data_IF_966552889773
#
_entry.id   IF_966552889773
#
_cell.length_a   1.000
_cell.length_b   1.000
_cell.length_c   1.000
_cell.angle_alpha   90.00
_cell.angle_beta   90.00
_cell.angle_gamma   90.00
#
_symmetry.space_group_name_H-M   'P 1'
#
loop_
_entity.id
_entity.type
_entity.pdbx_description
1 polymer ?
#
# COMPACT_ATOMS: atom_id res chain seq x y z
N UNK A 1 32.68 -21.76 23.80
CA UNK A 1 32.03 -21.76 22.79
C UNK A 1 30.48 -21.57 23.26
N UNK A 2 29.79 -20.41 23.43
CA UNK A 2 28.57 -20.69 23.77
C UNK A 2 27.62 -21.40 23.08
N UNK A 3 27.66 -22.85 23.25
CA UNK A 3 26.27 -23.00 22.18
C UNK A 3 24.77 -21.90 22.72
N UNK A 4 24.79 -21.52 21.59
CA UNK A 4 23.51 -21.05 21.74
C UNK A 4 22.23 -22.32 20.85
N UNK A 5 21.03 -22.08 21.98
CA UNK A 5 19.80 -23.10 21.77
C UNK A 5 19.38 -22.34 20.53
N UNK A 6 19.16 -22.61 19.99
CA UNK A 6 18.37 -22.52 18.71
C UNK A 6 16.64 -21.88 19.25
N UNK A 7 16.25 -20.83 19.28
CA UNK A 7 15.31 -20.42 19.64
C UNK A 7 14.09 -20.87 18.66
N UNK A 8 13.10 -21.14 19.74
CA UNK A 8 11.55 -21.62 18.76
C UNK A 8 10.98 -20.61 18.63
N UNK A 9 10.34 -20.75 17.21
CA UNK A 9 9.58 -19.66 16.77
C UNK A 9 8.21 -20.42 16.24
N UNK A 10 7.12 -19.63 16.92
CA UNK A 10 5.68 -19.79 16.70
C UNK A 10 4.89 -18.82 15.99
N UNK A 11 4.74 -18.94 14.92
CA UNK A 11 3.25 -18.24 14.38
C UNK A 11 1.83 -18.49 14.91
N UNK A 12 0.91 -17.55 15.15
CA UNK A 12 -0.03 -17.60 15.43
C UNK A 12 -0.82 -16.13 14.17
N UNK A 13 -1.26 -16.31 12.91
CA UNK A 13 -2.26 -16.01 12.34
C UNK A 13 -3.43 -15.75 11.79
N UNK A 14 -4.28 -14.46 11.64
CA UNK A 14 -5.89 -14.90 11.89
C UNK A 14 -6.67 -15.21 10.45
N UNK A 15 -7.13 -15.78 10.27
CA UNK A 15 -8.21 -16.28 9.14
C UNK A 15 -7.88 -15.42 7.93
N UNK A 16 -8.34 -13.68 7.86
CA UNK A 16 -7.80 -12.99 7.29
C UNK A 16 -6.49 -13.07 6.60
N UNK A 17 -5.52 -13.32 7.38
CA UNK A 17 -4.16 -12.91 7.03
C UNK A 17 -3.67 -11.67 7.77
N UNK A 18 -4.29 -10.93 7.90
CA UNK A 18 -4.32 -9.36 8.12
C UNK A 18 -3.58 -9.08 9.86
N UNK A 19 -3.44 -10.16 10.43
CA UNK A 19 -2.30 -9.54 11.79
C UNK A 19 -1.82 -11.24 12.18
N UNK A 20 -0.21 -11.46 11.97
CA UNK A 20 0.07 -12.18 12.88
C UNK A 20 0.85 -11.74 14.50
N UNK A 21 0.76 -13.01 14.91
CA UNK A 21 1.79 -12.68 16.55
C UNK A 21 2.97 -13.84 15.88
N UNK A 22 4.23 -13.40 16.51
CA UNK A 22 5.19 -14.32 16.21
C UNK A 22 6.19 -14.03 17.37
N UNK A 23 6.26 -15.83 18.29
CA UNK A 23 6.29 -15.88 19.62
C UNK A 23 7.72 -16.54 19.15
N UNK A 24 9.20 -16.00 19.94
CA UNK A 24 10.56 -16.23 19.63
C UNK A 24 11.32 -16.89 20.97
N UNK A 25 11.28 -18.04 21.44
CA UNK A 25 12.13 -18.32 22.73
C UNK A 25 12.75 -19.55 22.98
N UNK A 26 13.70 -20.00 23.68
CA UNK A 26 14.25 -18.74 24.52
C UNK A 26 15.47 -17.80 23.81
N UNK A 27 15.29 -16.81 24.44
CA UNK A 27 16.53 -16.05 24.11
C UNK A 27 16.79 -15.41 25.22
N UNK A 28 18.59 -15.02 24.97
CA UNK A 28 19.26 -14.51 25.87
C UNK A 28 19.09 -12.93 26.61
N UNK A 29 19.24 -13.30 28.02
CA UNK A 29 18.77 -11.48 28.43
C UNK A 29 19.47 -10.05 27.24
N UNK A 30 19.11 -9.97 27.42
CA UNK A 30 19.13 -8.51 26.64
C UNK A 30 18.46 -8.70 25.00
N UNK A 31 18.85 -9.82 24.32
CA UNK A 31 18.29 -10.30 22.67
C UNK A 31 17.10 -9.79 22.81
N UNK A 32 15.93 -9.96 22.75
CA UNK A 32 14.69 -9.82 22.91
C UNK A 32 14.38 -8.53 22.30
N UNK A 33 15.17 -7.01 23.22
CA UNK A 33 15.18 -6.12 23.15
C UNK A 33 15.58 -6.00 21.59
N UNK A 34 16.80 -6.44 21.12
CA UNK A 34 17.72 -6.16 20.12
C UNK A 34 16.75 -6.37 18.88
N UNK A 35 16.81 -7.70 19.31
CA UNK A 35 15.51 -8.46 17.97
C UNK A 35 14.62 -8.00 17.59
N UNK A 36 13.75 -7.58 18.67
CA UNK A 36 12.60 -6.29 18.36
C UNK A 36 12.21 -5.37 17.95
N UNK A 37 13.39 -4.43 18.41
CA UNK A 37 14.03 -3.49 17.72
C UNK A 37 14.16 -3.32 15.90
N UNK A 38 15.04 -4.59 15.98
CA UNK A 38 15.65 -4.84 14.69
C UNK A 38 14.36 -5.54 13.90
N UNK A 39 13.87 -6.49 14.05
CA UNK A 39 12.58 -6.90 13.21
C UNK A 39 10.99 -5.41 13.16
N UNK A 40 11.23 -4.74 14.75
CA UNK A 40 10.46 -3.57 13.44
C UNK A 40 10.61 -2.67 12.58
N UNK A 41 11.74 -2.75 12.92
CA UNK A 41 12.49 -1.45 11.42
C UNK A 41 12.67 -1.96 10.58
N UNK A 42 12.75 -3.31 10.10
CA UNK A 42 12.70 -4.07 9.06
C UNK A 42 11.83 -4.18 8.57
N UNK A 43 10.44 -4.64 9.12
CA UNK A 43 8.47 -4.93 8.95
C UNK A 43 8.17 -3.38 8.30
N UNK A 44 8.37 -2.30 8.61
CA UNK A 44 8.20 -0.71 9.05
C UNK A 44 8.81 -0.51 6.91
N UNK A 45 9.91 -0.28 7.04
CA UNK A 45 10.69 0.02 6.14
C UNK A 45 11.54 -0.49 5.01
N UNK A 46 11.61 -1.97 5.50
CA UNK A 46 13.00 -2.33 4.20
C UNK A 46 11.73 -3.60 3.57
N UNK A 47 10.72 -4.02 3.78
CA UNK A 47 9.78 -4.28 2.64
C UNK A 47 9.54 -4.25 1.53
N UNK A 48 9.64 -4.36 0.50
CA UNK A 48 9.01 -3.86 -0.98
C UNK A 48 7.98 -4.23 -1.13
N UNK A 49 6.65 -3.51 -1.49
CA UNK A 49 5.32 -3.65 -2.10
C UNK A 49 4.89 -2.63 -3.30
N UNK A 50 3.85 -2.73 -3.46
CA UNK A 50 3.01 -1.79 -4.60
C UNK A 50 2.69 -0.52 -3.70
N UNK A 51 2.69 0.28 -4.61
CA UNK A 51 1.06 1.73 -4.59
C UNK A 51 1.23 2.50 -5.85
N UNK A 52 0.13 2.90 -5.41
CA UNK A 52 -0.01 4.22 -6.63
C UNK A 52 1.42 5.02 -6.28
N UNK A 53 1.52 5.67 -7.57
CA UNK A 53 2.77 6.95 -7.80
C UNK A 53 1.80 8.35 -8.25
N UNK A 54 0.99 8.14 -8.58
CA UNK A 54 0.70 9.05 -9.42
C UNK A 54 -0.92 8.72 -10.33
N UNK A 55 -1.96 9.95 -10.43
CA UNK A 55 -3.29 9.88 -11.13
C UNK A 55 -2.97 10.51 -12.11
N UNK A 56 -3.78 10.71 -13.68
CA UNK A 56 -4.15 11.87 -14.46
C UNK A 56 -5.48 11.42 -14.81
N UNK A 57 -5.75 12.32 -15.04
CA UNK A 57 -8.06 12.69 -15.47
C UNK A 57 -7.92 12.81 -17.01
N UNK A 58 -8.81 12.44 -17.69
CA UNK A 58 -9.32 13.06 -18.82
C UNK A 58 -10.40 13.37 -19.11
N UNK A 59 -10.63 14.15 -20.02
CA UNK A 59 -9.91 15.33 -20.71
C UNK A 59 -8.56 15.83 -20.39
N UNK A 60 -7.49 15.76 -21.03
CA UNK A 60 -6.25 16.66 -20.48
C UNK A 60 -6.97 18.03 -19.76
N UNK A 61 -6.54 18.65 -18.86
CA UNK A 61 -7.05 20.05 -18.29
C UNK A 61 -8.13 20.09 -17.42
N UNK A 62 -8.77 18.79 -17.67
CA UNK A 62 -9.97 18.54 -16.82
C UNK A 62 -9.42 19.29 -15.71
N UNK A 63 -8.73 18.54 -14.55
CA UNK A 63 -7.67 18.64 -13.22
C UNK A 63 -6.66 18.94 -13.53
N UNK A 64 -6.36 20.45 -12.88
CA UNK A 64 -5.37 21.00 -13.48
C UNK A 64 -4.17 21.26 -12.31
N UNK A 65 -5.21 21.14 -10.44
CA UNK A 65 -4.13 20.40 -9.50
C UNK A 65 -4.98 19.76 -8.74
N UNK A 66 -4.12 19.30 -7.65
CA UNK A 66 -4.95 18.61 -6.70
C UNK A 66 -5.61 18.98 -6.11
N UNK A 67 -6.45 20.04 -5.84
CA UNK A 67 -7.54 20.87 -5.23
C UNK A 67 -8.93 20.95 -6.19
N UNK A 68 -8.55 20.52 -7.26
CA UNK A 68 -9.97 20.43 -8.18
C UNK A 68 -11.05 19.39 -7.84
N UNK A 69 -12.35 20.07 -8.41
CA UNK A 69 -13.69 18.67 -8.19
C UNK A 69 -13.52 18.78 -9.80
N UNK A 70 -14.22 17.41 -9.91
CA UNK A 70 -14.46 16.95 -10.48
C UNK A 70 -15.85 17.12 -10.94
N UNK A 71 -16.39 17.53 -12.78
CA UNK A 71 -17.72 17.75 -12.78
C UNK A 71 -18.67 16.05 -12.63
N UNK A 72 -20.04 15.97 -11.99
CA UNK A 72 -20.40 14.72 -11.93
C UNK A 72 -19.39 13.81 -10.97
N UNK A 73 -18.99 14.27 -10.09
CA UNK A 73 -17.89 12.88 -9.45
C UNK A 73 -18.41 13.57 -7.92
N UNK A 74 -18.99 13.28 -6.89
CA UNK A 74 -19.49 13.51 -6.07
C UNK A 74 -18.24 13.84 -4.81
N UNK A 75 -16.94 12.78 -5.07
CA UNK A 75 -15.74 13.11 -4.29
C UNK A 75 -14.84 14.03 -5.48
N UNK A 76 -14.24 15.23 -4.20
CA UNK A 76 -12.82 15.74 -4.81
C UNK A 76 -11.58 14.99 -5.30
N UNK A 77 -10.74 15.89 -5.80
CA UNK A 77 -9.21 14.87 -5.87
C UNK A 77 -8.97 14.70 -4.85
N UNK A 78 -8.46 15.56 -3.73
CA UNK A 78 -8.11 15.25 -2.34
C UNK A 78 -8.31 14.00 -1.83
N UNK A 79 -9.92 13.30 -1.89
CA UNK A 79 -10.98 12.52 -1.10
C UNK A 79 -10.17 11.26 -2.33
N UNK A 80 -10.47 11.56 -3.15
CA UNK A 80 -10.16 10.48 -4.78
C UNK A 80 -8.55 9.73 -4.29
N UNK A 81 -7.83 10.53 -4.08
CA UNK A 81 -5.77 10.06 -3.92
C UNK A 81 -6.37 9.91 -2.36
N UNK A 82 -6.74 10.24 -1.67
CA UNK A 82 -6.68 9.35 0.08
C UNK A 82 -7.08 8.06 -0.34
N UNK A 83 -8.90 7.57 -1.08
CA UNK A 83 -9.46 6.45 -1.21
C UNK A 83 -8.11 5.37 -1.80
N UNK A 84 -7.34 6.18 -2.83
CA UNK A 84 -6.44 5.30 -3.48
C UNK A 84 -5.20 4.78 -3.07
N UNK A 85 -4.76 5.95 -2.02
CA UNK A 85 -3.89 5.28 -1.00
C UNK A 85 -3.89 4.29 -0.36
N UNK A 86 -5.30 3.64 0.01
CA UNK A 86 -6.05 2.27 0.82
C UNK A 86 -6.08 1.34 0.17
N UNK A 87 -5.53 1.53 -0.92
CA UNK A 87 -5.84 0.07 -1.90
C UNK A 87 -4.30 -0.46 -1.85
N UNK A 88 -4.94 -1.82 -1.83
CA UNK A 88 -4.07 -2.98 -1.46
C UNK A 88 -3.50 -3.52 -2.75
N UNK A 89 -2.30 -3.44 -2.82
CA UNK A 89 -2.21 -3.57 -4.28
C UNK A 89 -1.24 -4.71 -4.59
N UNK A 90 -1.31 -5.91 -4.76
CA UNK A 90 0.19 -7.30 -5.12
C UNK A 90 0.63 -6.86 -6.63
N UNK A 91 1.88 -7.42 -6.65
CA UNK A 91 2.62 -7.46 -8.02
C UNK A 91 3.14 -8.91 -7.89
N UNK A 92 2.83 -9.37 -9.06
CA UNK A 92 3.84 -10.83 -9.00
C UNK A 92 5.35 -10.65 -9.81
N UNK A 93 5.65 -9.15 -10.05
CA UNK A 93 7.32 -9.10 -10.36
C UNK A 93 8.19 -8.86 -9.08
N UNK A 94 9.34 -9.08 -9.26
CA UNK A 94 10.55 -8.26 -8.32
C UNK A 94 11.10 -7.86 -9.05
N UNK A 95 11.03 -7.02 -10.43
CA UNK A 95 11.53 -5.54 -10.87
C UNK A 95 11.59 -4.48 -9.52
N UNK A 96 12.18 -3.89 -9.65
CA UNK A 96 12.15 -2.81 -8.75
C UNK A 96 11.95 -1.51 -9.49
N UNK A 97 12.11 -1.45 -10.56
CA UNK A 97 11.47 0.18 -11.63
C UNK A 97 10.09 -0.34 -12.33
N UNK A 98 9.61 -1.35 -11.83
CA UNK A 98 8.42 -1.85 -12.29
C UNK A 98 7.31 -0.73 -11.95
N UNK A 99 6.66 -0.06 -12.96
CA UNK A 99 6.21 0.78 -13.39
C UNK A 99 4.82 0.38 -14.35
N UNK A 100 3.55 0.65 -13.29
CA UNK A 100 2.34 0.20 -14.85
C UNK A 100 1.40 0.84 -14.59
N UNK A 101 0.30 1.51 -15.61
CA UNK A 101 -0.89 2.27 -16.21
C UNK A 101 -1.66 1.69 -15.89
N UNK A 102 -2.90 1.70 -15.15
CA UNK A 102 -4.30 0.88 -14.65
C UNK A 102 -4.76 2.01 -15.43
N UNK A 103 -5.88 1.85 -16.17
CA UNK A 103 -6.94 2.98 -16.68
C UNK A 103 -8.32 2.34 -16.80
N UNK A 104 -9.16 3.16 -16.00
CA UNK A 104 -10.32 3.34 -15.87
C UNK A 104 -11.50 4.22 -16.35
N UNK A 105 -12.20 3.98 -17.20
CA UNK A 105 -13.29 4.51 -17.38
C UNK A 105 -14.94 3.91 -17.34
N UNK A 106 -15.72 5.15 -16.73
CA UNK A 106 -16.68 4.83 -16.02
C UNK A 106 -18.13 5.63 -16.36
N UNK A 107 -19.28 5.41 -16.45
CA UNK A 107 -20.18 6.29 -16.82
C UNK A 107 -21.06 6.06 -15.83
N UNK A 108 -21.90 6.97 -15.39
CA UNK A 108 -22.54 7.22 -14.13
C UNK A 108 -24.13 6.68 -14.20
N UNK A 109 -24.88 6.66 -12.93
CA UNK A 109 -24.65 6.15 -12.13
C UNK A 109 -23.81 5.32 -11.52
N UNK A 110 -23.00 5.78 -10.93
CA UNK A 110 -21.71 4.24 -10.46
C UNK A 110 -20.82 4.81 -9.23
N UNK A 111 -20.83 3.81 -8.44
CA UNK A 111 -19.66 3.39 -7.54
C UNK A 111 -18.54 2.95 -7.99
N UNK A 112 -17.45 3.41 -7.95
CA UNK A 112 -16.17 2.98 -8.41
C UNK A 112 -15.43 2.38 -7.09
N UNK A 113 -14.83 1.30 -7.48
CA UNK A 113 -13.98 0.18 -6.08
C UNK A 113 -12.90 0.01 -6.48
N UNK A 114 -12.02 -0.19 -6.13
CA UNK A 114 -10.78 -1.28 -6.47
C UNK A 114 -11.20 -2.50 -7.36
N UNK A 115 -12.34 -2.80 -7.44
CA UNK A 115 -12.59 -3.68 -8.62
C UNK A 115 -13.10 -3.46 -9.65
N UNK A 116 -13.02 -2.39 -10.23
CA UNK A 116 -13.32 -1.73 -11.14
C UNK A 116 -12.15 -1.12 -12.28
N UNK A 117 -10.83 -1.61 -11.17
CA UNK A 117 -9.52 -0.43 -12.19
C UNK A 117 -9.15 -2.49 -12.93
N UNK A 118 -8.96 -1.52 -14.12
CA UNK A 118 -8.48 -2.95 -15.22
C UNK A 118 -7.24 -3.36 -14.95
N UNK A 119 -6.71 -4.40 -14.17
CA UNK A 119 -5.83 -5.18 -14.15
C UNK A 119 -5.65 -5.75 -15.02
N UNK A 120 -4.24 -6.14 -15.23
CA UNK A 120 -3.89 -7.27 -15.48
C UNK A 120 -2.94 -8.62 -15.08
N UNK A 121 -2.61 -9.52 -15.26
CA UNK A 121 -1.81 -10.55 -14.67
C UNK A 121 -0.58 -10.03 -13.83
N UNK A 122 -0.08 -8.84 -14.18
CA UNK A 122 1.23 -8.42 -13.47
C UNK A 122 0.98 -8.01 -11.84
N UNK A 123 -0.68 -6.99 -11.79
CA UNK A 123 -0.82 -6.45 -10.78
C UNK A 123 -2.65 -6.71 -10.21
N UNK A 124 -2.38 -7.27 -8.82
CA UNK A 124 -3.48 -7.43 -8.21
C UNK A 124 -4.11 -6.47 -7.31
N UNK A 125 -5.66 -5.64 -7.51
CA UNK A 125 -5.69 -5.34 -6.17
C UNK A 125 -6.82 -6.50 -5.27
N UNK A 126 -6.05 -6.57 -3.96
CA UNK A 126 -6.59 -7.65 -2.84
C UNK A 126 -7.96 -6.98 -2.47
N UNK A 127 -8.11 -5.62 -2.20
CA UNK A 127 -9.04 -5.28 -1.18
C UNK A 127 -10.08 -4.64 -2.65
N UNK A 128 -10.66 -5.41 -3.20
CA UNK A 128 -11.60 -4.60 -4.39
C UNK A 128 -12.48 -4.32 -4.31
N UNK A 129 -13.43 -4.48 -2.78
CA UNK A 129 -14.22 -3.53 -2.83
C UNK A 129 -14.18 -2.20 -1.74
N UNK A 130 -12.45 -2.01 -1.60
CA UNK A 130 -12.19 -0.41 -1.32
C UNK A 130 -13.01 0.50 -2.17
N UNK A 131 -13.60 1.71 -1.62
CA UNK A 131 -14.41 2.81 -2.15
C UNK A 131 -13.25 3.75 -2.62
N UNK A 132 -13.30 4.41 -4.29
CA UNK A 132 -12.90 5.31 -4.57
C UNK A 132 -13.97 6.37 -4.50
N UNK A 133 -14.81 6.45 -5.69
CA UNK A 133 -15.62 7.35 -5.35
C UNK A 133 -17.13 7.05 -5.67
N UNK A 134 -17.95 8.20 -6.40
CA UNK A 134 -19.12 7.88 -6.77
C UNK A 134 -19.29 8.89 -7.75
N UNK A 135 -19.72 8.34 -9.39
CA UNK A 135 -20.06 8.97 -10.26
C UNK A 135 -21.77 9.47 -10.31
N UNK A 136 -22.10 10.60 -10.89
CA UNK A 136 -23.41 10.92 -11.22
C UNK A 136 -23.84 10.64 -12.34
N UNK A 137 -25.25 10.24 -12.45
CA UNK A 137 -25.97 10.49 -13.54
C UNK A 137 -25.65 11.27 -14.86
N UNK A 138 -25.50 10.85 -15.93
CA UNK A 138 -24.77 11.53 -17.20
C UNK A 138 -23.61 11.97 -17.02
N UNK A 139 -22.79 11.95 -15.89
CA UNK A 139 -21.41 12.40 -15.92
C UNK A 139 -20.62 11.00 -16.19
N UNK A 140 -19.21 11.25 -17.00
CA UNK A 140 -18.29 10.10 -17.15
C UNK A 140 -17.14 10.92 -16.08
N UNK A 141 -16.56 9.11 -15.85
CA UNK A 141 -15.15 9.85 -15.06
C UNK A 141 -13.87 8.50 -16.01
N UNK A 142 -13.08 8.70 -16.46
CA UNK A 142 -11.84 8.60 -17.41
C UNK A 142 -10.45 8.92 -16.64
N UNK A 143 -9.89 8.20 -15.96
CA UNK A 143 -8.48 8.36 -15.44
C UNK A 143 -7.58 7.52 -15.69
N UNK A 144 -6.43 7.61 -15.30
CA UNK A 144 -5.09 6.65 -15.36
C UNK A 144 -4.52 6.53 -13.96
N UNK A 145 -4.34 5.77 -13.38
CA UNK A 145 -3.39 5.46 -12.47
C UNK A 145 -1.90 4.56 -12.75
N UNK A 146 -0.76 5.18 -12.33
CA UNK A 146 0.61 5.01 -12.41
C UNK A 146 0.70 4.01 -11.03
N UNK A 147 0.99 2.95 -11.26
CA UNK A 147 0.83 1.81 -9.72
C UNK A 147 2.35 1.54 -10.20
N UNK A 148 3.49 1.47 -9.10
CA UNK A 148 5.30 1.38 -9.02
C UNK A 148 5.13 0.47 -7.76
N UNK A 149 6.50 -0.11 -7.91
CA UNK A 149 7.25 -0.88 -6.62
C UNK A 149 7.91 -0.23 -6.43
N UNK A 150 8.08 -0.44 -4.91
CA UNK A 150 9.10 0.46 -4.09
C UNK A 150 9.12 -0.02 -2.48
N UNK A 151 9.78 0.96 -1.85
CA UNK A 151 9.83 0.32 -0.52
C UNK A 151 9.59 1.07 0.76
N UNK A 152 9.34 1.60 2.02
CA UNK A 152 9.03 2.06 2.79
C UNK A 152 7.74 3.32 1.96
N UNK A 153 8.59 4.81 2.46
CA UNK A 153 7.49 5.58 2.10
C UNK A 153 8.35 6.70 1.00
N UNK A 154 7.29 6.95 0.07
CA UNK A 154 8.04 7.84 -1.08
C UNK A 154 7.04 9.36 -1.11
N UNK A 155 7.06 10.48 -0.93
CA UNK A 155 6.53 11.46 -1.10
C UNK A 155 6.47 11.90 -1.95
N UNK A 156 5.07 12.49 -3.10
CA UNK A 156 4.81 13.44 -4.22
C UNK A 156 5.83 13.94 -5.12
N UNK A 157 6.84 14.85 -4.04
CA UNK A 157 8.00 15.70 -4.87
C UNK A 157 9.13 15.43 -4.72
N UNK A 158 9.16 13.60 -4.61
CA UNK A 158 10.45 13.19 -5.22
C UNK A 158 10.77 13.29 -6.19
N UNK A 159 9.77 13.21 -7.43
CA UNK A 159 10.21 12.74 -8.56
C UNK A 159 9.26 14.11 -9.39
N UNK A 160 10.26 15.17 -10.02
CA UNK A 160 10.08 16.51 -10.59
C UNK A 160 9.94 16.52 -11.59
N UNK A 161 9.82 15.31 -12.61
CA UNK A 161 9.33 15.76 -14.57
C UNK A 161 8.23 14.65 -14.43
N UNK A 162 7.05 15.38 -14.21
CA UNK A 162 6.04 14.66 -14.52
C UNK A 162 4.92 15.14 -15.65
N UNK A 163 4.40 14.70 -16.49
CA UNK A 163 3.98 15.28 -17.51
C UNK A 163 2.62 16.49 -17.40
N UNK A 164 1.84 17.23 -17.55
CA UNK A 164 1.28 18.48 -17.20
C UNK A 164 -0.01 17.57 -17.67
N UNK A 165 -0.80 17.56 -16.40
CA UNK A 165 -1.95 16.58 -16.00
C UNK A 165 -1.75 15.76 -14.79
N UNK A 166 -0.54 15.22 -15.11
CA UNK A 166 -0.40 14.29 -14.06
C UNK A 166 -0.40 14.84 -12.25
N UNK A 167 -1.06 14.08 -11.67
CA UNK A 167 -0.80 14.49 -9.89
C UNK A 167 -0.27 13.43 -9.36
N UNK A 168 1.04 13.76 -8.54
CA UNK A 168 2.11 12.69 -8.31
C UNK A 168 1.40 12.73 -6.99
N UNK A 169 0.85 11.56 -5.99
CA UNK A 169 0.60 10.62 -4.76
C UNK A 169 1.91 10.17 -3.99
N UNK A 170 1.42 10.69 -3.01
CA UNK A 170 2.47 10.09 -2.01
C UNK A 170 2.40 8.22 -1.60
N UNK A 171 3.40 8.02 -1.74
CA UNK A 171 3.05 6.13 -2.24
C UNK A 171 3.72 5.80 -0.80
N UNK A 172 3.01 5.01 0.05
CA UNK A 172 3.50 3.85 0.82
C UNK A 172 3.42 2.74 0.47
N UNK A 173 4.50 1.89 0.02
CA UNK A 173 4.73 0.65 0.12
C UNK A 173 4.91 -0.45 0.89
N UNK A 174 5.27 0.15 2.06
CA UNK A 174 5.16 -1.09 2.68
C UNK A 174 4.12 -1.69 3.05
N UNK A 175 3.98 -3.54 3.01
CA UNK A 175 2.62 -4.10 3.70
C UNK A 175 1.97 -4.10 4.87
N UNK A 176 3.22 -3.72 5.96
CA UNK A 176 3.04 -3.67 7.08
C UNK A 176 2.14 -2.14 7.82
N UNK A 177 1.25 -2.35 8.45
CA UNK A 177 0.77 -0.91 8.84
C UNK A 177 1.09 -0.71 10.55
N UNK A 178 1.25 -1.79 11.08
CA UNK A 178 2.05 -1.41 12.77
C UNK A 178 3.02 -2.93 13.04
N UNK A 179 3.44 -2.42 13.98
CA UNK A 179 4.29 -3.47 14.47
C UNK A 179 4.69 -3.21 15.81
N UNK A 180 4.37 -3.88 16.92
CA UNK A 180 4.28 -4.04 18.08
C UNK A 180 5.15 -5.46 18.95
N UNK A 181 5.98 -4.89 19.92
CA UNK A 181 6.32 -6.06 20.40
C UNK A 181 7.06 -5.78 21.81
N UNK A 182 6.57 -7.10 22.61
CA UNK A 182 6.82 -7.06 24.33
C UNK A 182 7.68 -8.11 24.06
N UNK A 183 8.53 -8.15 25.55
CA UNK A 183 9.82 -9.02 25.57
C UNK A 183 9.39 -9.65 27.32
N UNK A 184 8.92 -10.69 27.82
CA UNK A 184 8.39 -11.49 28.75
C UNK A 184 9.90 -11.82 29.33
N UNK A 185 10.07 -11.93 30.89
CA UNK A 185 10.79 -13.30 30.70
C UNK A 185 10.12 -13.96 30.93
N UNK A 186 11.08 -15.37 30.72
CA UNK A 186 10.99 -16.89 30.48
C UNK A 186 11.57 -17.92 31.33
N UNK A 187 11.15 -18.93 31.93
CA UNK A 187 12.12 -19.46 32.62
C UNK A 187 12.49 -20.58 31.60
N UNK A 188 13.74 -21.15 31.59
CA UNK A 188 13.99 -22.28 30.87
C UNK A 188 14.46 -23.21 32.08
N UNK A 189 13.55 -24.10 31.55
CA UNK A 189 13.57 -25.51 32.29
C UNK A 189 15.19 -26.16 32.86
N UNK A 190 15.61 -26.18 33.74
CA UNK A 190 16.39 -27.86 34.23
C UNK A 190 16.00 -28.61 33.52
#
# INVERSE_FOLDING_TARGET
MIEMDMPRIEVEENEEKSYAKIVVEPLEKGFGLTIGNCLRRILLSALPGAAVQGIRFYPDGLVKHEFSAIPGVKEDVPEIILNLKTLAIQTSTTDKDFVKTLHLVKEGPAVITGGDLNVDAEVEIINKEQYICTVDEGAKLDFELTVGRGRGYQGAGSNKNHPIGYIPVDSIYTPVKKVNYNVESTRVGQ
#
